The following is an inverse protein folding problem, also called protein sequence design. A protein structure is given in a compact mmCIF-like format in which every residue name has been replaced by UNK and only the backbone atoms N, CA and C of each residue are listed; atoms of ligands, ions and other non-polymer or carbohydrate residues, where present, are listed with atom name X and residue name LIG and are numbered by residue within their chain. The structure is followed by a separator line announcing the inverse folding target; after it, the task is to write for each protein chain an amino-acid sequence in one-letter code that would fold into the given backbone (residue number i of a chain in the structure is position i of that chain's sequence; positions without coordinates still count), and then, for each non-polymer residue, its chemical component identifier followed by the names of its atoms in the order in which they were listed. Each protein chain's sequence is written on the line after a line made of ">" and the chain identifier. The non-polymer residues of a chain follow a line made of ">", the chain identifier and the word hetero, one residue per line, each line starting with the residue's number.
data_IF_257896746722
#
_entry.id   IF_257896746722
#
_cell.length_a   1.000
_cell.length_b   1.000
_cell.length_c   1.000
_cell.angle_alpha   90.00
_cell.angle_beta   90.00
_cell.angle_gamma   90.00
#
_symmetry.space_group_name_H-M   'P 1'
#
loop_
_entity.id
_entity.type
_entity.pdbx_description
1 polymer ?
#
# COMPACT_ATOMS: atom_id res chain seq x y z
N UNK A 1 -21.22 15.75 -14.25
CA UNK A 1 -21.73 14.38 -13.43
C UNK A 1 -22.27 15.01 -12.25
N UNK A 2 -23.58 14.55 -11.53
CA UNK A 2 -23.71 15.14 -9.93
C UNK A 2 -23.08 14.86 -9.13
N UNK A 3 -22.50 14.92 -8.39
CA UNK A 3 -21.96 14.22 -7.07
C UNK A 3 -22.95 13.45 -6.31
N UNK A 4 -22.65 12.17 -5.48
CA UNK A 4 -23.24 11.56 -5.27
C UNK A 4 -24.08 11.87 -3.82
N UNK A 5 -24.06 12.87 -3.21
CA UNK A 5 -24.55 13.61 -2.22
C UNK A 5 -25.97 14.74 -2.86
N UNK A 6 -25.71 15.14 -4.27
CA UNK A 6 -26.93 15.80 -5.28
C UNK A 6 -28.13 14.47 -5.80
N UNK A 7 -27.43 13.20 -5.67
CA UNK A 7 -28.16 12.37 -6.25
C UNK A 7 -28.83 11.61 -5.44
N UNK A 8 -28.68 12.21 -4.10
CA UNK A 8 -28.99 11.67 -2.41
C UNK A 8 -30.99 11.95 -2.55
N UNK A 9 -31.77 10.75 -2.17
CA UNK A 9 -32.95 10.81 -1.94
C UNK A 9 -33.30 10.48 -0.23
N UNK A 10 -34.27 11.40 0.20
CA UNK A 10 -34.42 10.75 1.37
C UNK A 10 -35.48 9.85 1.41
N UNK A 11 -34.82 8.67 2.21
CA UNK A 11 -35.85 7.29 2.47
C UNK A 11 -35.61 6.15 1.46
N UNK A 12 -34.61 7.04 0.75
CA UNK A 12 -33.91 5.59 -0.37
C UNK A 12 -33.04 4.84 -0.08
N UNK A 13 -32.19 5.41 1.33
CA UNK A 13 -30.94 4.57 1.83
C UNK A 13 -31.35 3.54 1.85
N UNK A 14 -30.54 1.85 1.85
CA UNK A 14 -30.46 0.69 2.08
C UNK A 14 -29.51 0.32 3.07
N UNK A 15 -29.71 -0.45 3.91
CA UNK A 15 -28.41 -1.01 5.06
C UNK A 15 -28.43 -2.40 4.28
N UNK A 16 -27.13 -2.36 3.74
CA UNK A 16 -26.56 -4.25 3.72
C UNK A 16 -25.53 -4.34 4.53
N UNK A 17 -25.28 -3.84 5.66
CA UNK A 17 -24.10 -4.43 6.31
C UNK A 17 -25.31 -5.51 7.33
N UNK A 18 -24.07 -6.13 8.21
CA UNK A 18 -25.06 -7.33 8.74
C UNK A 18 -25.19 -6.42 10.20
N UNK A 19 -26.23 -7.31 11.11
CA UNK A 19 -26.39 -7.07 12.37
C UNK A 19 -25.08 -7.54 13.44
N UNK A 20 -24.76 -5.83 14.03
CA UNK A 20 -23.74 -5.86 14.96
C UNK A 20 -24.22 -7.30 16.14
N UNK A 21 -23.21 -8.12 16.08
CA UNK A 21 -23.36 -9.31 17.13
C UNK A 21 -22.36 -9.05 18.25
N UNK A 22 -22.19 -7.77 18.80
CA UNK A 22 -21.06 -7.57 19.73
C UNK A 22 -22.29 -6.73 20.52
N UNK A 23 -21.94 -6.76 22.06
CA UNK A 23 -22.80 -5.74 22.87
C UNK A 23 -22.69 -4.39 22.34
N UNK A 24 -23.66 -3.60 21.78
CA UNK A 24 -23.29 -1.60 22.15
C UNK A 24 -23.10 -1.23 23.58
N UNK A 25 -21.96 -0.54 23.37
CA UNK A 25 -21.86 0.56 24.49
C UNK A 25 -22.36 2.25 24.23
N UNK A 26 -22.46 2.27 25.24
CA UNK A 26 -23.15 3.74 25.05
C UNK A 26 -21.68 4.83 25.17
N UNK A 27 -21.89 5.38 24.42
CA UNK A 27 -20.39 6.46 24.09
C UNK A 27 -21.35 8.07 24.55
N UNK A 28 -20.23 8.65 25.38
CA UNK A 28 -20.61 9.46 26.46
C UNK A 28 -20.97 10.60 25.43
N UNK A 29 -21.55 11.54 26.06
CA UNK A 29 -22.99 12.35 25.08
C UNK A 29 -21.78 13.47 24.71
N UNK A 30 -20.26 13.86 25.22
CA UNK A 30 -19.64 14.86 24.97
C UNK A 30 -18.45 14.36 23.81
N UNK A 31 -18.66 13.30 23.88
CA UNK A 31 -18.05 12.61 22.14
C UNK A 31 -18.96 12.32 21.18
N UNK A 32 -20.58 12.53 21.60
CA UNK A 32 -21.55 12.11 20.32
C UNK A 32 -21.25 13.81 19.20
N UNK A 33 -21.63 13.66 18.20
CA UNK A 33 -21.21 14.72 17.44
C UNK A 33 -22.68 15.64 17.52
N UNK A 34 -22.80 16.94 17.48
CA UNK A 34 -24.47 17.78 17.63
C UNK A 34 -25.69 17.20 16.88
N UNK A 35 -25.16 17.19 15.51
CA UNK A 35 -25.85 16.24 14.70
C UNK A 35 -25.24 15.27 13.73
N UNK A 36 -26.43 14.37 13.56
CA UNK A 36 -26.44 13.26 12.71
C UNK A 36 -25.23 13.71 11.42
N UNK A 37 -24.37 12.74 11.11
CA UNK A 37 -23.81 12.58 9.50
C UNK A 37 -24.74 12.97 8.11
N UNK A 38 -24.35 13.96 7.68
CA UNK A 38 -25.04 14.27 6.77
C UNK A 38 -24.63 12.86 4.98
N UNK A 39 -25.16 11.64 5.41
CA UNK A 39 -24.69 10.53 4.69
C UNK A 39 -24.96 10.76 3.45
N UNK A 40 -25.37 10.25 1.76
CA UNK A 40 -26.35 10.49 1.21
C UNK A 40 -27.06 9.16 1.43
N UNK A 41 -28.39 9.08 0.98
CA UNK A 41 -29.68 7.89 0.73
C UNK A 41 -30.04 7.07 -0.61
N UNK A 42 -29.19 6.68 -1.45
CA UNK A 42 -29.66 5.98 -2.49
C UNK A 42 -29.88 4.38 -2.53
N UNK A 43 -30.40 4.20 -3.36
CA UNK A 43 -30.62 2.73 -3.72
C UNK A 43 -29.17 2.20 -4.00
N UNK A 44 -29.07 0.96 -3.80
CA UNK A 44 -28.20 -0.40 -4.47
C UNK A 44 -28.05 0.11 -6.09
N UNK A 45 -28.36 0.12 -7.05
CA UNK A 45 -29.21 0.51 -8.16
C UNK A 45 -28.45 2.02 -8.60
N UNK A 46 -28.58 3.06 -7.94
CA UNK A 46 -28.45 4.14 -8.48
C UNK A 46 -26.68 4.62 -7.62
N UNK A 47 -26.58 3.92 -6.68
CA UNK A 47 -25.00 3.95 -6.16
C UNK A 47 -24.72 2.78 -7.74
N UNK A 48 -24.38 1.91 -7.74
CA UNK A 48 -23.68 1.05 -8.84
C UNK A 48 -23.74 1.84 -10.07
N UNK A 49 -24.74 2.32 -10.67
CA UNK A 49 -24.89 3.50 -11.98
C UNK A 49 -23.65 4.39 -11.23
N UNK A 50 -23.75 5.32 -10.13
CA UNK A 50 -23.12 6.22 -9.95
C UNK A 50 -21.60 5.70 -10.26
N UNK A 51 -21.29 4.72 -9.77
CA UNK A 51 -19.48 4.54 -9.47
C UNK A 51 -19.07 3.87 -11.19
N UNK A 52 -20.15 3.05 -11.38
CA UNK A 52 -19.73 2.65 -12.97
C UNK A 52 -19.62 4.19 -13.40
N UNK A 53 -20.44 5.02 -13.97
CA UNK A 53 -20.34 6.29 -14.65
C UNK A 53 -18.82 6.63 -14.04
N UNK A 54 -18.08 6.60 -13.27
CA UNK A 54 -16.94 7.45 -12.55
C UNK A 54 -16.08 6.47 -13.34
N UNK A 55 -15.95 5.23 -13.12
CA UNK A 55 -15.22 3.71 -13.71
C UNK A 55 -15.29 4.40 -15.24
N UNK A 56 -16.02 4.31 -15.70
CA UNK A 56 -16.34 4.94 -17.43
C UNK A 56 -15.23 6.46 -17.74
N UNK A 57 -15.12 7.01 -16.93
CA UNK A 57 -14.54 8.40 -17.02
C UNK A 57 -13.27 8.50 -16.35
N UNK A 58 -12.47 7.37 -16.13
CA UNK A 58 -10.90 7.39 -15.27
C UNK A 58 -10.14 5.84 -16.01
N UNK A 59 -8.76 6.32 -16.87
CA UNK A 59 -7.95 5.33 -17.56
C UNK A 59 -7.53 4.54 -16.84
N UNK A 60 -7.27 3.37 -16.81
CA UNK A 60 -6.68 2.83 -15.91
C UNK A 60 -5.82 1.42 -16.99
N UNK A 61 -4.86 0.84 -15.85
CA UNK A 61 -4.06 -0.46 -16.77
C UNK A 61 -4.97 -1.85 -17.66
N UNK A 62 -6.12 -1.53 -17.72
CA UNK A 62 -6.41 -2.71 -18.47
C UNK A 62 -7.08 -1.65 -19.28
N UNK A 63 -7.27 -0.08 -19.79
CA UNK A 63 -7.85 0.38 -20.79
C UNK A 63 -6.67 0.43 -21.96
N UNK A 64 -5.45 0.37 -21.60
CA UNK A 64 -3.86 0.15 -22.23
C UNK A 64 -2.88 0.52 -21.69
N UNK A 65 -1.92 1.29 -22.41
CA UNK A 65 -0.62 1.37 -21.73
C UNK A 65 -1.04 2.50 -20.74
N UNK A 66 -0.58 2.09 -19.72
CA UNK A 66 -0.82 3.29 -18.72
C UNK A 66 0.98 4.18 -18.46
N UNK A 67 0.46 5.84 -18.19
CA UNK A 67 2.03 5.83 -18.28
C UNK A 67 2.52 6.38 -16.94
N UNK A 68 1.91 6.46 -15.99
CA UNK A 68 2.92 6.20 -14.85
C UNK A 68 3.57 5.23 -14.03
N UNK A 69 5.00 5.48 -13.70
CA UNK A 69 6.04 4.04 -13.72
C UNK A 69 6.81 4.52 -12.25
N UNK A 70 5.95 4.95 -11.09
CA UNK A 70 6.76 5.52 -10.15
C UNK A 70 6.03 4.37 -8.67
N UNK A 71 4.68 3.89 -9.17
CA UNK A 71 3.64 2.84 -8.38
C UNK A 71 3.57 2.05 -9.25
N UNK A 72 3.09 1.38 -8.68
CA UNK A 72 2.89 -0.61 -9.33
C UNK A 72 1.48 -0.34 -10.21
N UNK A 73 1.52 0.59 -11.04
CA UNK A 73 0.64 0.51 -12.35
C UNK A 73 1.15 -0.58 -13.51
N UNK A 74 1.19 -1.34 -13.66
CA UNK A 74 1.79 -2.21 -14.41
C UNK A 74 1.10 -3.02 -14.43
N UNK A 75 0.30 -4.03 -16.01
CA UNK A 75 -0.63 -4.95 -16.00
C UNK A 75 -0.15 -6.11 -14.94
N UNK A 76 -1.06 -6.74 -14.29
CA UNK A 76 -1.10 -8.17 -13.54
C UNK A 76 -2.03 -9.15 -13.84
N UNK A 77 -1.56 -10.14 -14.67
CA UNK A 77 -2.05 -11.55 -15.69
C UNK A 77 -3.13 -11.46 -14.23
N UNK A 78 -4.47 -11.23 -15.07
CA UNK A 78 -5.71 -12.10 -14.51
C UNK A 78 -5.43 -13.29 -13.29
N UNK A 79 -4.61 -14.84 -14.28
CA UNK A 79 -3.97 -15.59 -13.67
C UNK A 79 -3.22 -15.49 -12.49
N UNK A 80 -2.49 -14.84 -12.23
CA UNK A 80 -1.91 -14.13 -10.85
C UNK A 80 -2.51 -13.61 -9.71
N UNK A 81 -3.80 -13.24 -10.43
CA UNK A 81 -4.89 -12.61 -8.96
C UNK A 81 -5.61 -13.82 -8.53
N UNK A 82 -6.18 -15.07 -9.39
CA UNK A 82 -6.57 -15.84 -9.29
C UNK A 82 -5.73 -16.73 -8.41
N UNK A 83 -4.73 -16.89 -8.81
CA UNK A 83 -3.89 -17.75 -8.19
C UNK A 83 -3.21 -17.62 -6.74
N UNK A 84 -2.94 -16.67 -6.31
CA UNK A 84 -3.02 -15.63 -5.02
C UNK A 84 -4.05 -15.52 -4.20
N UNK A 85 -5.58 -15.80 -4.87
CA UNK A 85 -6.90 -16.28 -4.45
C UNK A 85 -7.03 -16.91 -3.22
N UNK A 86 -6.66 -18.58 -4.08
CA UNK A 86 -6.88 -19.74 -3.65
C UNK A 86 -6.29 -19.72 -1.97
N UNK A 87 -7.61 -20.55 -1.43
CA UNK A 87 -7.37 -20.88 0.15
C UNK A 87 -6.12 -21.35 0.68
N UNK A 88 -5.26 -21.92 0.09
CA UNK A 88 -4.06 -21.95 0.45
C UNK A 88 -2.76 -20.62 0.48
N UNK A 89 -3.33 -19.91 0.02
CA UNK A 89 -2.59 -18.70 0.33
C UNK A 89 -3.28 -17.42 0.52
N UNK A 90 -4.68 -17.23 0.49
CA UNK A 90 -5.33 -16.22 1.55
C UNK A 90 -5.75 -16.39 3.11
N UNK A 91 -6.18 -17.67 3.48
CA UNK A 91 -6.54 -17.89 4.20
C UNK A 91 -5.18 -18.34 5.29
N UNK A 92 -4.19 -18.12 5.58
CA UNK A 92 -3.69 -18.44 6.33
C UNK A 92 -3.22 -17.68 7.19
N UNK A 93 -2.70 -17.96 8.52
CA UNK A 93 -1.99 -17.54 9.51
C UNK A 93 -0.94 -17.13 9.78
N UNK A 94 0.07 -15.66 9.73
CA UNK A 94 1.42 -15.56 9.61
C UNK A 94 2.14 -16.53 11.11
N UNK A 95 1.43 -17.10 11.86
CA UNK A 95 1.84 -17.67 13.36
C UNK A 95 1.29 -19.06 13.50
N UNK A 96 0.75 -19.34 12.04
CA UNK A 96 0.39 -21.13 12.04
C UNK A 96 1.41 -22.16 12.16
N UNK A 97 1.61 -23.18 12.47
CA UNK A 97 2.57 -24.23 12.30
C UNK A 97 3.25 -24.20 10.85
N UNK A 98 4.75 -24.57 10.90
CA UNK A 98 5.63 -24.40 9.57
C UNK A 98 5.21 -25.70 8.54
N UNK A 99 4.75 -26.74 9.29
CA UNK A 99 4.49 -27.64 8.56
C UNK A 99 2.75 -27.63 7.54
N UNK A 100 2.34 -26.40 8.04
CA UNK A 100 0.70 -26.15 7.74
C UNK A 100 0.71 -25.04 6.16
N UNK A 101 2.41 -24.29 6.05
CA UNK A 101 2.60 -23.39 4.98
C UNK A 101 3.83 -23.60 3.99
N UNK A 102 3.83 -24.50 4.02
CA UNK A 102 5.27 -25.35 3.29
C UNK A 102 5.23 -24.65 1.64
N UNK A 103 3.80 -24.73 1.15
CA UNK A 103 3.75 -23.98 -0.28
C UNK A 103 3.98 -22.43 -0.18
N UNK A 104 3.60 -21.67 0.62
CA UNK A 104 3.86 -20.41 0.89
C UNK A 104 5.50 -20.04 1.00
N UNK A 105 6.18 -21.37 1.90
CA UNK A 105 7.24 -20.97 2.13
C UNK A 105 8.13 -21.27 1.09
N UNK A 106 7.40 -21.90 -0.16
CA UNK A 106 8.31 -22.62 -0.95
C UNK A 106 8.35 -21.09 -1.88
N UNK A 107 7.19 -20.64 -2.35
CA UNK A 107 7.25 -19.64 -3.21
C UNK A 107 8.05 -18.52 -2.60
N UNK A 108 8.52 -18.24 -1.09
CA UNK A 108 9.07 -17.45 -0.91
C UNK A 108 10.06 -17.92 -1.00
N UNK A 109 10.70 -18.60 -1.15
CA UNK A 109 12.36 -19.67 -1.23
C UNK A 109 12.76 -19.39 -3.05
N UNK A 110 11.63 -19.46 -3.62
CA UNK A 110 12.01 -19.70 -4.88
C UNK A 110 12.13 -18.11 -5.58
N UNK A 111 10.99 -16.88 -5.26
CA UNK A 111 11.14 -15.89 -5.73
C UNK A 111 12.76 -15.06 -5.07
N UNK A 112 13.11 -15.26 -3.78
CA UNK A 112 14.07 -14.99 -3.50
C UNK A 112 15.36 -15.43 -4.50
N UNK A 113 15.03 -16.75 -5.32
CA UNK A 113 16.20 -17.59 -5.60
C UNK A 113 16.21 -16.55 -7.11
N UNK A 114 15.48 -16.05 -7.80
CA UNK A 114 14.64 -15.71 -9.01
C UNK A 114 15.13 -14.56 -9.13
N UNK A 115 14.99 -13.53 -7.65
CA UNK A 115 15.28 -12.49 -7.63
C UNK A 115 16.99 -12.19 -7.32
N UNK A 116 17.72 -12.77 -6.65
CA UNK A 116 19.01 -12.92 -6.70
C UNK A 116 19.58 -13.20 -7.77
N UNK A 117 19.25 -14.03 -8.59
CA UNK A 117 19.71 -13.89 -9.92
C UNK A 117 19.38 -12.92 -11.04
N UNK A 118 18.64 -12.67 -11.12
CA UNK A 118 18.15 -11.25 -12.05
C UNK A 118 19.04 -10.02 -11.67
N UNK A 119 18.66 -9.74 -10.14
CA UNK A 119 19.66 -8.66 -9.88
C UNK A 119 21.19 -8.82 -9.32
N UNK A 120 21.27 -10.04 -9.41
CA UNK A 120 22.94 -9.97 -8.64
C UNK A 120 23.00 -10.06 -7.32
N UNK A 121 22.39 -10.07 -6.31
CA UNK A 121 22.47 -10.09 -4.85
C UNK A 121 22.64 -11.18 -4.72
N UNK A 122 22.94 -11.16 -3.02
CA UNK A 122 23.34 -12.59 -2.57
C UNK A 122 22.21 -12.95 -1.47
N UNK A 123 21.12 -12.02 -1.25
CA UNK A 123 19.99 -12.27 -0.75
C UNK A 123 18.92 -11.30 -0.69
N UNK A 124 17.22 -11.77 -0.72
CA UNK A 124 16.30 -10.94 -0.45
C UNK A 124 15.70 -10.98 0.80
N UNK A 125 14.68 -9.68 0.81
CA UNK A 125 13.80 -9.71 2.25
C UNK A 125 12.54 -9.84 1.44
N UNK A 126 11.61 -10.16 1.89
CA UNK A 126 10.17 -9.92 1.85
C UNK A 126 9.45 -9.05 2.98
N UNK A 127 10.15 -8.83 3.41
CA UNK A 127 9.35 -8.01 5.16
C UNK A 127 8.73 -6.45 4.29
N UNK A 128 9.48 -5.70 3.81
CA UNK A 128 9.20 -4.44 3.46
C UNK A 128 7.53 -4.76 2.62
N UNK A 129 6.74 -3.97 3.11
CA UNK A 129 5.19 -4.13 2.72
C UNK A 129 4.92 -3.16 1.35
N UNK A 130 5.58 -2.60 1.38
CA UNK A 130 6.06 -1.34 -0.21
C UNK A 130 7.20 -0.74 -0.67
N UNK A 131 7.02 -0.05 -1.51
CA UNK A 131 8.19 0.46 -1.71
C UNK A 131 9.12 1.39 -1.06
N UNK A 132 8.50 2.04 -0.13
CA UNK A 132 9.32 3.39 0.67
C UNK A 132 9.72 2.26 1.91
N UNK A 133 9.02 1.13 2.33
CA UNK A 133 9.52 0.25 3.65
C UNK A 133 11.13 -0.32 2.68
N UNK A 134 11.18 -0.53 1.69
CA UNK A 134 11.78 -1.49 0.74
C UNK A 134 13.36 -0.04 0.91
N UNK A 135 13.51 1.02 0.37
CA UNK A 135 14.08 2.05 0.53
C UNK A 135 14.59 2.16 2.51
N UNK A 136 13.67 2.60 3.46
CA UNK A 136 13.54 2.46 4.76
C UNK A 136 14.75 1.45 5.11
N UNK A 137 14.14 0.01 4.67
CA UNK A 137 15.12 -1.31 4.96
C UNK A 137 16.80 -1.21 4.33
N UNK A 138 16.74 -0.51 2.90
CA UNK A 138 17.93 -0.50 2.49
C UNK A 138 18.68 1.00 3.45
N UNK A 139 18.30 1.90 3.69
CA UNK A 139 18.89 3.17 4.69
C UNK A 139 19.34 2.15 5.59
N UNK A 140 18.45 1.03 6.54
CA UNK A 140 19.02 0.38 8.06
C UNK A 140 19.94 -0.39 7.49
N UNK A 141 20.03 -1.10 6.28
CA UNK A 141 21.37 -1.89 5.97
C UNK A 141 22.01 -1.36 6.05
N UNK A 142 22.52 0.13 5.44
CA UNK A 142 23.93 0.81 5.23
C UNK A 142 23.82 1.15 6.17
N UNK A 143 23.50 1.90 7.09
CA UNK A 143 23.71 2.03 8.39
C UNK A 143 24.16 1.05 9.11
N UNK A 144 23.59 -0.13 8.92
CA UNK A 144 24.10 -1.43 9.85
C UNK A 144 25.55 -1.34 9.37
N UNK A 145 26.20 -1.53 7.53
CA UNK A 145 27.03 -1.99 7.80
C UNK A 145 27.86 -1.00 7.90
N UNK A 146 27.99 0.32 8.01
CA UNK A 146 29.11 1.22 8.03
C UNK A 146 29.44 0.94 10.12
N UNK A 147 28.06 0.91 10.76
CA UNK A 147 28.39 0.84 11.99
C UNK A 147 29.36 -0.83 12.49
N UNK A 148 28.95 -1.50 11.64
CA UNK A 148 30.00 -2.91 11.99
C UNK A 148 31.68 -2.72 11.33
N UNK A 149 31.98 -2.08 10.57
CA UNK A 149 32.71 -1.66 9.95
C UNK A 149 33.85 -0.59 11.13
N UNK A 150 32.95 -0.04 11.84
CA UNK A 150 33.36 1.25 13.39
C UNK A 150 33.54 2.59 12.16
N UNK A 151 32.59 2.28 11.23
CA UNK A 151 32.55 3.94 10.53
C UNK A 151 31.42 4.85 11.04
N UNK A 152 31.61 5.04 11.74
CA UNK A 152 30.37 6.19 12.87
C UNK A 152 30.75 7.08 12.08
N UNK A 153 31.32 7.71 11.22
CA UNK A 153 31.11 9.06 10.55
C UNK A 153 30.54 9.46 9.52
N UNK A 154 29.66 8.23 8.57
CA UNK A 154 28.94 8.47 7.67
C UNK A 154 27.67 8.57 8.13
N UNK A 155 27.15 9.77 8.82
CA UNK A 155 25.67 10.30 9.51
C UNK A 155 24.86 11.13 8.30
N UNK A 156 25.79 11.70 7.24
CA UNK A 156 24.81 12.30 5.79
C UNK A 156 24.92 11.68 4.82
N UNK A 157 23.53 11.90 3.99
CA UNK A 157 23.18 11.56 2.87
C UNK A 157 22.43 13.05 1.81
N UNK A 158 23.53 12.69 0.59
CA UNK A 158 23.27 13.61 -0.30
C UNK A 158 21.75 13.55 -0.73
N UNK A 159 20.79 14.37 -0.81
CA UNK A 159 19.68 14.27 -1.57
C UNK A 159 19.65 15.39 -2.79
N UNK A 160 19.08 14.98 -3.84
CA UNK A 160 18.80 15.96 -4.69
C UNK A 160 17.81 17.09 -4.63
N UNK A 161 17.34 17.79 -4.74
CA UNK A 161 15.92 18.76 -4.75
C UNK A 161 14.72 18.35 -5.58
N UNK A 162 15.40 17.75 -6.72
CA UNK A 162 14.17 16.30 -7.82
C UNK A 162 14.02 15.34 -6.83
N UNK A 163 14.54 14.91 -5.69
CA UNK A 163 14.09 13.61 -5.39
C UNK A 163 12.72 13.49 -4.77
N UNK A 164 12.05 12.14 -5.27
CA UNK A 164 10.85 12.18 -4.69
C UNK A 164 10.77 11.80 -3.00
N UNK A 165 9.91 12.49 -2.22
CA UNK A 165 9.79 12.96 -1.06
C UNK A 165 10.45 11.66 0.18
N UNK A 166 10.01 10.37 -0.82
CA UNK A 166 10.18 9.48 0.05
C UNK A 166 11.60 8.92 0.53
N UNK A 167 12.41 9.49 -0.45
CA UNK A 167 14.22 9.14 -0.21
C UNK A 167 14.63 10.07 1.40
N UNK A 168 14.34 11.50 1.13
CA UNK A 168 14.80 12.22 2.05
C UNK A 168 14.05 11.60 3.52
N UNK A 169 12.82 10.83 3.63
CA UNK A 169 12.26 10.63 4.52
C UNK A 169 12.66 9.15 5.22
N UNK A 170 12.83 8.23 3.82
CA UNK A 170 13.73 6.85 4.38
C UNK A 170 15.09 7.34 4.99
N UNK A 171 15.78 8.41 4.99
CA UNK A 171 17.16 8.65 5.16
C UNK A 171 17.17 9.38 6.74
N UNK A 172 16.23 10.07 6.91
CA UNK A 172 15.82 10.97 7.75
C UNK A 172 15.11 10.18 9.14
N UNK A 173 14.32 9.12 8.76
CA UNK A 173 13.93 7.98 9.57
C UNK A 173 14.56 7.25 10.43
N UNK A 174 15.79 6.32 9.44
CA UNK A 174 17.06 5.77 9.88
C UNK A 174 18.40 6.72 10.06
N UNK A 175 17.93 8.15 10.66
CA UNK A 175 18.73 8.72 11.71
C UNK A 175 19.94 9.08 11.08
N UNK A 176 20.25 9.55 9.16
CA UNK A 176 20.81 10.63 8.79
C UNK A 176 20.80 11.77 8.42
N UNK A 177 21.62 12.46 8.46
CA UNK A 177 21.05 14.32 8.12
C UNK A 177 21.41 14.19 6.94
N UNK A 178 20.25 14.87 6.29
CA UNK A 178 19.72 15.09 4.81
C UNK A 178 21.13 16.45 4.28
N UNK A 179 21.75 16.33 3.31
CA UNK A 179 22.42 17.10 2.51
C UNK A 179 21.54 17.68 1.37
N UNK A 180 21.01 18.66 1.13
CA UNK A 180 20.29 18.82 0.12
C UNK A 180 21.14 20.21 -1.50
N UNK A 181 20.99 18.98 -2.43
CA UNK A 181 22.15 19.34 -3.48
C UNK A 181 20.86 19.95 -4.67
N UNK A 182 20.52 21.46 -4.73
CA UNK A 182 19.97 22.05 -5.49
C UNK A 182 20.12 22.01 -7.05
N UNK A 183 18.87 21.90 -7.26
CA UNK A 183 19.05 21.86 -9.22
C UNK A 183 20.03 23.23 -9.76
N UNK A 184 20.47 23.29 -11.11
CA UNK A 184 21.20 24.23 -11.91
C UNK A 184 19.58 24.74 -13.05
N UNK A 185 19.70 26.20 -13.07
CA UNK A 185 18.58 26.82 -14.11
C UNK A 185 19.42 25.96 -15.54
N UNK A 186 20.59 25.84 -15.73
CA UNK A 186 21.17 25.33 -17.06
C UNK A 186 20.93 23.88 -17.57
#
# INVERSE_FOLDING_TARGET
>A
MKLIFEESVKGHGQTVLPECDVPRREIAREHLRAAPAHLPELSENDLSRHYTRLMKRTFGVNDGFYPLGSCTMKYNPKVNEAAAAQDGFLKIHPLQPDETVQGCLEVLARAEQYLCEITGMDAMTFQPAAGAHGEFTGMLLIKAYHASRGDEKRTKIIVPDSAHGTNPASASMAGFTIVNIPSRED
#
